data_IF_614091748337
#
_entry.id   IF_614091748337
#
_cell.length_a   1.000
_cell.length_b   1.000
_cell.length_c   1.000
_cell.angle_alpha   90.00
_cell.angle_beta   90.00
_cell.angle_gamma   90.00
#
_symmetry.space_group_name_H-M   'P 1'
#
loop_
_entity.id
_entity.type
_entity.pdbx_description
1 polymer ?
#
# COMPACT_ATOMS: atom_id res chain seq x y z
N UNK A 1 -63.64 -53.41 61.22
CA UNK A 1 -62.41 -54.50 60.50
C UNK A 1 -63.25 -53.54 59.15
N UNK A 2 -63.45 -52.69 58.99
CA UNK A 2 -63.58 -52.67 57.34
C UNK A 2 -63.28 -51.16 56.47
N UNK A 3 -62.20 -50.36 56.90
CA UNK A 3 -61.43 -49.40 56.56
C UNK A 3 -60.68 -49.25 55.59
N UNK A 4 -60.09 -50.76 55.98
CA UNK A 4 -58.65 -51.61 54.89
C UNK A 4 -59.08 -51.76 53.38
N UNK A 5 -60.64 -52.23 53.26
CA UNK A 5 -61.25 -52.48 51.86
C UNK A 5 -61.39 -51.63 50.79
N UNK A 6 -61.31 -50.49 51.58
CA UNK A 6 -61.35 -49.10 50.28
C UNK A 6 -60.05 -48.24 49.96
N UNK A 7 -58.81 -48.74 50.57
CA UNK A 7 -57.78 -48.20 49.92
C UNK A 7 -57.07 -49.20 49.06
N UNK A 8 -57.77 -50.00 48.52
CA UNK A 8 -56.85 -50.78 47.06
C UNK A 8 -57.39 -49.82 45.93
N UNK A 9 -58.70 -49.29 46.19
CA UNK A 9 -59.28 -48.24 44.86
C UNK A 9 -58.88 -47.08 44.65
N UNK A 10 -58.17 -46.81 46.01
CA UNK A 10 -57.47 -44.89 45.93
C UNK A 10 -55.98 -45.49 45.52
N UNK A 11 -55.73 -46.33 45.37
CA UNK A 11 -53.93 -46.85 45.21
C UNK A 11 -53.74 -46.53 43.69
N UNK A 12 -54.95 -46.98 42.66
CA UNK A 12 -54.88 -47.39 42.07
C UNK A 12 -55.50 -46.38 40.99
N UNK A 13 -56.52 -45.38 41.41
CA UNK A 13 -56.55 -43.95 40.79
C UNK A 13 -55.19 -43.13 40.85
N UNK A 14 -54.52 -42.55 42.08
CA UNK A 14 -53.34 -42.45 42.35
C UNK A 14 -52.66 -42.75 41.72
N UNK A 15 -52.10 -44.00 40.79
CA UNK A 15 -51.48 -44.70 39.94
C UNK A 15 -51.38 -43.76 38.69
N UNK A 16 -52.58 -44.04 38.59
CA UNK A 16 -53.07 -43.47 36.98
C UNK A 16 -52.93 -41.83 36.94
N UNK A 17 -53.25 -41.51 37.74
CA UNK A 17 -53.02 -39.94 37.93
C UNK A 17 -51.90 -39.53 37.82
N UNK A 18 -50.93 -40.15 38.26
CA UNK A 18 -49.60 -39.89 38.54
C UNK A 18 -48.62 -40.44 37.35
N UNK A 19 -49.40 -41.54 36.42
CA UNK A 19 -49.06 -42.02 35.41
C UNK A 19 -49.22 -40.94 34.26
N UNK A 20 -50.16 -40.39 34.11
CA UNK A 20 -51.06 -39.46 33.24
C UNK A 20 -50.28 -38.06 33.67
N UNK A 21 -50.07 -37.55 34.89
CA UNK A 21 -49.31 -36.75 34.38
C UNK A 21 -48.05 -35.98 33.97
N UNK A 22 -47.10 -37.27 34.29
CA UNK A 22 -45.61 -38.07 34.25
C UNK A 22 -45.73 -38.00 32.30
N UNK A 23 -46.88 -38.40 32.19
CA UNK A 23 -46.78 -38.39 30.28
C UNK A 23 -47.21 -37.14 29.71
N UNK A 24 -47.75 -36.44 30.60
CA UNK A 24 -48.07 -35.13 29.65
C UNK A 24 -46.81 -34.20 29.90
N UNK A 25 -45.64 -34.98 31.70
CA UNK A 25 -44.36 -33.47 31.37
C UNK A 25 -43.31 -34.11 30.38
N UNK A 26 -43.42 -35.44 30.38
CA UNK A 26 -43.24 -35.90 29.27
C UNK A 26 -42.72 -35.19 27.97
N UNK A 27 -43.99 -35.55 27.17
CA UNK A 27 -44.18 -34.91 26.11
C UNK A 27 -43.85 -33.63 25.69
N UNK A 28 -44.32 -32.57 27.62
CA UNK A 28 -44.02 -31.02 27.30
C UNK A 28 -42.32 -31.00 27.27
N UNK A 29 -41.83 -31.73 27.80
CA UNK A 29 -40.52 -31.78 28.05
C UNK A 29 -39.73 -32.45 26.66
N UNK A 30 -40.20 -33.29 25.60
CA UNK A 30 -39.91 -33.69 24.22
C UNK A 30 -39.98 -32.01 23.49
N UNK A 31 -41.08 -31.54 23.62
CA UNK A 31 -41.10 -30.76 22.77
C UNK A 31 -40.23 -29.16 23.14
N UNK A 32 -40.05 -29.06 24.52
CA UNK A 32 -39.06 -27.97 24.65
C UNK A 32 -37.38 -28.59 23.96
N UNK A 33 -37.13 -30.03 24.73
CA UNK A 33 -36.03 -30.22 23.46
C UNK A 33 -36.11 -29.87 21.61
N UNK A 34 -36.85 -30.57 21.59
CA UNK A 34 -37.47 -30.01 19.74
C UNK A 34 -37.48 -29.05 19.87
N UNK A 35 -37.99 -27.60 20.14
CA UNK A 35 -37.68 -26.68 20.21
C UNK A 35 -35.84 -25.99 20.22
N UNK A 36 -35.22 -26.46 21.76
CA UNK A 36 -34.19 -26.12 21.68
C UNK A 36 -33.34 -27.03 20.38
N UNK A 37 -33.32 -27.80 20.44
CA UNK A 37 -32.80 -28.57 19.09
C UNK A 37 -32.82 -27.95 17.97
N UNK A 38 -34.09 -26.34 17.12
CA UNK A 38 -34.72 -26.68 16.26
C UNK A 38 -33.72 -24.76 16.36
N UNK A 39 -33.54 -24.36 17.05
CA UNK A 39 -33.05 -23.12 17.30
C UNK A 39 -31.24 -23.27 17.43
N UNK A 40 -30.87 -24.48 17.91
CA UNK A 40 -29.62 -24.77 17.67
C UNK A 40 -29.25 -25.07 16.60
N UNK A 41 -29.92 -25.28 15.53
CA UNK A 41 -29.87 -25.97 14.37
C UNK A 41 -30.10 -24.51 13.20
N UNK A 42 -30.61 -24.16 13.84
CA UNK A 42 -30.90 -22.68 12.81
C UNK A 42 -29.87 -21.79 13.52
N UNK A 43 -29.09 -21.37 14.83
CA UNK A 43 -28.03 -20.86 14.99
C UNK A 43 -26.94 -21.45 13.72
N UNK A 44 -26.03 -22.24 14.42
CA UNK A 44 -25.42 -23.16 13.56
C UNK A 44 -25.85 -23.19 11.45
N UNK A 45 -27.42 -22.91 11.27
CA UNK A 45 -27.05 -22.88 9.95
C UNK A 45 -26.97 -21.46 9.47
N UNK A 46 -27.01 -20.47 10.49
CA UNK A 46 -26.95 -18.94 10.18
C UNK A 46 -25.38 -18.67 10.17
N UNK A 47 -25.04 -19.40 11.32
CA UNK A 47 -23.27 -19.26 11.03
C UNK A 47 -22.50 -19.66 10.38
N UNK A 48 -22.83 -20.84 9.94
CA UNK A 48 -22.58 -21.63 8.43
C UNK A 48 -22.68 -20.47 7.27
N UNK A 49 -24.25 -19.72 6.97
CA UNK A 49 -23.78 -19.19 5.82
C UNK A 49 -23.22 -17.42 6.09
N UNK A 50 -23.37 -16.93 7.55
CA UNK A 50 -21.78 -15.68 7.85
C UNK A 50 -20.77 -16.05 6.92
N UNK A 51 -19.98 -17.25 7.44
CA UNK A 51 -19.08 -17.35 7.09
C UNK A 51 -18.43 -18.00 5.61
N UNK A 52 -19.48 -18.01 4.68
CA UNK A 52 -20.06 -18.32 3.11
C UNK A 52 -20.20 -16.75 2.71
N UNK A 53 -20.75 -16.27 3.29
CA UNK A 53 -20.77 -14.83 3.18
C UNK A 53 -19.38 -13.62 3.13
N UNK A 54 -18.39 -14.56 4.35
CA UNK A 54 -17.24 -13.91 4.45
C UNK A 54 -16.42 -14.37 2.92
N UNK A 55 -16.51 -15.46 2.76
CA UNK A 55 -16.07 -16.18 1.60
C UNK A 55 -16.37 -15.54 0.07
N UNK A 56 -17.24 -14.95 0.33
CA UNK A 56 -18.17 -14.38 -0.76
C UNK A 56 -17.26 -12.55 -0.79
N UNK A 57 -17.06 -12.10 0.20
CA UNK A 57 -16.27 -10.92 0.74
C UNK A 57 -14.66 -11.38 0.10
N UNK A 58 -14.06 -11.82 0.66
CA UNK A 58 -13.01 -12.22 0.23
C UNK A 58 -12.81 -12.71 -1.42
N UNK A 59 -13.42 -13.59 -2.02
CA UNK A 59 -13.93 -13.51 -3.62
C UNK A 59 -13.59 -11.78 -4.41
N UNK A 60 -14.79 -11.23 -3.73
CA UNK A 60 -14.96 -9.86 -4.07
C UNK A 60 -13.72 -9.05 -4.39
N UNK A 61 -13.08 -8.87 -3.04
CA UNK A 61 -11.75 -7.99 -2.98
C UNK A 61 -10.96 -8.85 -3.85
N UNK A 62 -10.31 -9.72 -4.26
CA UNK A 62 -9.39 -10.50 -5.09
C UNK A 62 -10.12 -10.46 -6.72
N UNK A 63 -11.17 -10.22 -6.49
CA UNK A 63 -11.82 -9.63 -8.01
C UNK A 63 -11.33 -8.61 -8.63
N UNK A 64 -11.37 -7.12 -7.22
CA UNK A 64 -11.48 -5.83 -7.75
C UNK A 64 -9.99 -5.72 -7.52
N UNK A 65 -9.55 -6.21 -6.93
CA UNK A 65 -7.90 -5.85 -7.11
C UNK A 65 -7.30 -6.76 -8.05
N UNK A 66 -7.61 -7.34 -8.89
CA UNK A 66 -7.23 -8.28 -10.18
C UNK A 66 -7.68 -6.75 -11.05
N UNK A 67 -8.84 -6.40 -10.77
CA UNK A 67 -9.69 -5.52 -12.02
C UNK A 67 -8.76 -3.95 -12.52
N UNK A 68 -8.03 -3.83 -10.82
CA UNK A 68 -7.71 -2.29 -10.56
C UNK A 68 -6.06 -2.31 -11.18
N UNK A 69 -5.50 -3.93 -10.92
CA UNK A 69 -4.49 -4.18 -11.73
C UNK A 69 -4.11 -3.89 -13.12
N UNK A 70 -5.19 -4.82 -13.80
CA UNK A 70 -5.37 -4.40 -14.74
C UNK A 70 -5.69 -3.11 -15.67
N UNK A 71 -6.06 -2.28 -15.08
CA UNK A 71 -6.59 -0.79 -15.20
C UNK A 71 -4.99 0.52 -14.94
N UNK A 72 -4.28 -0.23 -14.20
CA UNK A 72 -3.36 0.55 -14.04
C UNK A 72 -2.37 0.29 -15.02
N UNK A 73 -1.62 -1.00 -15.35
CA UNK A 73 -1.38 -1.48 -16.12
C UNK A 73 -1.53 -0.70 -18.18
N UNK A 74 -2.52 -0.11 -18.48
CA UNK A 74 -3.21 0.35 -19.38
C UNK A 74 -3.11 1.49 -19.62
N UNK A 75 -3.14 2.61 -18.50
CA UNK A 75 -2.83 3.95 -17.95
C UNK A 75 -3.99 4.75 -18.51
N UNK A 76 -5.36 3.63 -18.15
CA UNK A 76 -6.72 4.14 -18.52
C UNK A 76 -7.13 4.74 -16.81
N UNK A 77 -6.93 6.22 -16.87
CA UNK A 77 -6.85 6.35 -15.35
C UNK A 77 -8.47 6.95 -15.08
N UNK A 78 -9.15 6.80 -16.90
CA UNK A 78 -10.40 6.75 -16.71
C UNK A 78 -11.75 6.36 -15.57
N UNK A 79 -12.33 7.05 -14.72
CA UNK A 79 -13.39 6.26 -13.69
C UNK A 79 -14.09 5.30 -14.31
N UNK A 80 -14.54 5.65 -15.82
CA UNK A 80 -15.19 4.40 -16.53
C UNK A 80 -14.43 2.97 -17.09
N UNK A 81 -13.59 2.83 -16.81
CA UNK A 81 -12.76 1.71 -17.12
C UNK A 81 -13.05 0.03 -16.13
N UNK A 82 -12.49 0.61 -14.53
CA UNK A 82 -12.66 -0.23 -13.55
C UNK A 82 -14.33 -1.08 -13.27
N UNK A 83 -15.27 0.27 -14.07
CA UNK A 83 -16.76 -0.12 -14.08
C UNK A 83 -17.11 0.03 -15.39
N UNK A 84 -16.75 -0.75 -16.52
CA UNK A 84 -17.84 -0.94 -17.90
C UNK A 84 -19.30 -0.33 -17.57
N UNK A 85 -19.22 0.54 -18.09
CA UNK A 85 -20.65 1.52 -18.17
C UNK A 85 -21.54 1.19 -17.94
N UNK A 86 -21.81 -0.89 -17.52
CA UNK A 86 -23.53 -1.34 -17.64
C UNK A 86 -23.37 -1.35 -15.96
N UNK A 87 -22.11 -1.17 -15.35
CA UNK A 87 -22.70 -0.77 -13.54
C UNK A 87 -23.95 0.49 -13.57
N UNK A 88 -23.92 1.60 -14.08
CA UNK A 88 -24.70 2.59 -13.00
C UNK A 88 -26.24 2.23 -12.69
N UNK A 89 -26.50 1.25 -12.63
CA UNK A 89 -28.01 0.69 -11.49
C UNK A 89 -28.08 -0.77 -11.24
N UNK A 90 -27.89 -0.55 -10.27
CA UNK A 90 -28.66 -2.11 -9.46
C UNK A 90 -30.05 -1.98 -9.83
N UNK A 91 -30.36 -2.08 -11.15
CA UNK A 91 -31.51 -2.82 -11.71
C UNK A 91 -31.25 -4.28 -12.40
N UNK A 92 -30.04 -4.51 -12.50
CA UNK A 92 -29.62 -5.94 -12.48
C UNK A 92 -29.92 -6.94 -11.29
N UNK A 93 -30.52 -7.84 -11.58
CA UNK A 93 -30.79 -8.61 -10.52
C UNK A 93 -29.62 -9.62 -10.58
N UNK A 94 -28.83 -9.78 -11.27
CA UNK A 94 -27.41 -10.79 -11.46
C UNK A 94 -26.34 -10.72 -10.59
N UNK A 95 -25.81 -11.42 -9.75
CA UNK A 95 -24.54 -11.07 -9.55
C UNK A 95 -23.12 -11.46 -10.17
N UNK A 96 -22.51 -10.48 -9.71
CA UNK A 96 -21.01 -10.85 -10.29
C UNK A 96 -20.25 -11.74 -10.48
N UNK A 97 -20.16 -12.33 -9.14
CA UNK A 97 -19.62 -13.48 -9.09
C UNK A 97 -20.59 -14.59 -8.06
N UNK A 98 -20.71 -15.52 -8.27
CA UNK A 98 -21.41 -16.85 -7.70
C UNK A 98 -20.95 -17.61 -7.53
N UNK A 99 -21.00 -18.41 -6.36
CA UNK A 99 -20.17 -20.03 -6.05
C UNK A 99 -20.97 -20.56 -5.53
N UNK A 100 -21.53 -21.98 -5.71
CA UNK A 100 -21.95 -22.82 -5.52
C UNK A 100 -21.03 -23.97 -4.67
N UNK A 101 -21.19 -23.83 -3.22
CA UNK A 101 -20.04 -25.49 -2.73
C UNK A 101 -21.01 -26.82 -2.78
N UNK A 102 -20.47 -27.91 -2.57
CA UNK A 102 -20.88 -29.54 -2.70
C UNK A 102 -21.85 -29.39 -1.53
N UNK A 103 -22.07 -28.33 -0.41
CA UNK A 103 -22.84 -28.80 1.02
C UNK A 103 -23.90 -28.09 1.01
N UNK A 104 -24.05 -27.30 -0.36
CA UNK A 104 -25.72 -26.55 -0.48
C UNK A 104 -25.27 -25.59 -0.06
N UNK A 105 -23.88 -24.60 0.44
CA UNK A 105 -23.89 -23.75 0.50
C UNK A 105 -23.76 -22.68 -0.92
N UNK A 106 -23.94 -21.62 -0.72
CA UNK A 106 -23.59 -20.43 -2.02
C UNK A 106 -23.29 -19.17 -1.50
N UNK A 107 -22.53 -18.30 -2.04
CA UNK A 107 -22.56 -17.37 -2.33
C UNK A 107 -22.40 -16.45 -3.46
N UNK A 108 -23.02 -14.89 -3.48
CA UNK A 108 -23.67 -14.50 -4.72
C UNK A 108 -22.81 -13.10 -4.12
N UNK A 109 -21.90 -12.22 -4.74
CA UNK A 109 -21.60 -11.01 -4.54
C UNK A 109 -21.59 -10.23 -5.76
N UNK A 110 -21.84 -8.57 -5.28
CA UNK A 110 -22.66 -7.45 -5.93
C UNK A 110 -21.50 -6.66 -5.36
N UNK A 111 -21.35 -5.66 -6.68
CA UNK A 111 -20.57 -4.08 -6.81
C UNK A 111 -21.45 -3.11 -6.78
N UNK A 112 -21.45 -2.45 -5.06
CA UNK A 112 -22.13 -0.92 -5.49
C UNK A 112 -20.99 0.19 -5.56
N UNK A 113 -21.03 0.86 -6.51
CA UNK A 113 -20.67 2.67 -6.13
C UNK A 113 -20.96 3.64 -5.79
N UNK A 114 -20.46 4.37 -4.77
CA UNK A 114 -20.91 5.96 -4.54
C UNK A 114 -19.72 6.69 -4.66
N UNK A 115 -19.86 7.44 -5.49
CA UNK A 115 -19.15 8.98 -6.02
C UNK A 115 -19.30 9.60 -5.17
N UNK A 116 -18.69 10.25 -4.30
CA UNK A 116 -18.50 11.56 -3.60
C UNK A 116 -17.59 12.53 -3.87
N UNK A 117 -17.91 13.05 -5.04
CA UNK A 117 -16.84 14.13 -5.77
C UNK A 117 -15.27 14.40 -5.18
N UNK A 118 -14.29 13.64 -4.61
CA UNK A 118 -13.14 13.01 -4.40
C UNK A 118 -13.01 12.18 -3.49
N UNK A 119 -14.12 11.17 -2.95
CA UNK A 119 -13.64 9.83 -2.91
C UNK A 119 -14.62 8.61 -3.75
N UNK A 120 -14.41 7.91 -4.14
CA UNK A 120 -15.36 6.78 -4.70
C UNK A 120 -15.05 5.37 -3.79
N UNK A 121 -16.22 5.15 -2.92
CA UNK A 121 -16.44 4.16 -2.40
C UNK A 121 -17.04 3.00 -3.09
N UNK A 122 -16.84 1.75 -3.10
CA UNK A 122 -16.78 0.63 -3.17
C UNK A 122 -17.25 -0.48 -2.26
N UNK A 123 -18.80 -0.53 -2.26
CA UNK A 123 -19.25 -1.58 -1.79
C UNK A 123 -19.44 -2.72 -2.73
N UNK A 124 -19.14 -3.85 -1.34
CA UNK A 124 -18.63 -5.77 -1.89
C UNK A 124 -19.84 -6.40 -1.06
N UNK A 125 -20.70 -6.76 -1.66
CA UNK A 125 -22.13 -7.24 -0.92
C UNK A 125 -22.14 -8.77 -1.61
N UNK A 126 -21.95 -9.59 -0.01
CA UNK A 126 -22.05 -11.04 -0.14
C UNK A 126 -22.93 -11.41 0.46
N UNK A 127 -24.04 -12.12 -0.50
CA UNK A 127 -25.20 -13.21 0.31
C UNK A 127 -24.53 -14.27 0.52
N UNK A 128 -23.98 -14.94 1.77
CA UNK A 128 -23.77 -16.24 1.97
C UNK A 128 -25.88 -16.97 1.96
N UNK A 129 -25.84 -18.17 1.65
CA UNK A 129 -26.79 -19.04 2.00
C UNK A 129 -26.43 -19.84 2.11
N UNK A 130 -26.93 -20.68 3.45
CA UNK A 130 -27.27 -21.87 3.96
C UNK A 130 -28.72 -22.39 4.32
N UNK A 131 -29.36 -23.61 3.68
CA UNK A 131 -30.07 -24.59 3.99
C UNK A 131 -31.49 -23.58 3.79
N UNK A 132 -31.64 -22.40 2.82
CA UNK A 132 -33.22 -21.55 3.39
C UNK A 132 -32.14 -20.30 4.52
N UNK A 133 -31.47 -19.87 5.27
CA UNK A 133 -30.37 -19.31 5.84
C UNK A 133 -29.93 -17.99 4.96
N UNK A 134 -30.11 -16.83 4.88
CA UNK A 134 -29.51 -16.16 4.30
C UNK A 134 -28.69 -15.05 5.31
N UNK A 135 -27.42 -14.87 4.95
CA UNK A 135 -26.92 -13.55 5.88
C UNK A 135 -26.07 -12.58 4.56
N UNK A 136 -26.56 -11.39 4.88
CA UNK A 136 -25.72 -10.44 3.78
C UNK A 136 -24.52 -9.90 4.69
N UNK A 137 -23.72 -9.87 4.09
CA UNK A 137 -22.15 -9.07 4.50
C UNK A 137 -21.89 -7.79 3.70
N UNK A 138 -21.80 -7.13 4.30
CA UNK A 138 -21.52 -5.52 2.88
C UNK A 138 -20.07 -5.11 3.57
N UNK A 139 -18.73 -5.22 2.87
CA UNK A 139 -17.40 -3.98 2.75
C UNK A 139 -17.74 -3.24 2.06
N UNK A 140 -17.35 -2.38 2.98
CA UNK A 140 -17.12 -0.45 1.82
C UNK A 140 -15.58 -0.60 1.75
N UNK A 141 -15.09 -0.36 0.67
CA UNK A 141 -13.65 -0.20 0.51
C UNK A 141 -13.78 1.36 -0.19
N UNK A 142 -12.92 2.07 0.07
CA UNK A 142 -12.79 3.82 -0.34
C UNK A 142 -11.55 3.16 -1.54
N UNK A 143 -11.41 3.79 -2.64
CA UNK A 143 -10.23 3.41 -3.25
C UNK A 143 -9.77 5.03 -3.38
N UNK A 144 -8.67 5.02 -3.11
CA UNK A 144 -8.35 6.30 -3.02
C UNK A 144 -7.54 6.42 -4.13
N UNK A 145 -8.04 7.28 -5.03
CA UNK A 145 -7.15 7.80 -6.29
C UNK A 145 -6.92 9.37 -5.99
N UNK A 146 -6.28 9.56 -4.90
CA UNK A 146 -5.66 10.89 -5.16
C UNK A 146 -4.57 11.10 -6.37
N UNK A 147 -4.99 11.44 -7.31
CA UNK A 147 -3.82 12.08 -8.09
C UNK A 147 -2.82 13.16 -7.54
N UNK A 148 -2.96 13.34 -6.48
CA UNK A 148 -2.19 14.30 -5.67
C UNK A 148 -1.24 13.18 -4.68
N UNK A 149 -1.76 11.86 -4.86
CA UNK A 149 -0.72 11.47 -3.82
C UNK A 149 0.93 11.07 -4.75
N UNK A 150 1.21 11.39 -5.55
CA UNK A 150 2.43 12.12 -6.10
C UNK A 150 3.19 12.24 -4.84
N UNK A 151 4.36 11.65 -4.12
CA UNK A 151 5.02 12.11 -3.29
C UNK A 151 5.26 13.28 -3.55
N UNK A 152 4.88 14.64 -3.31
CA UNK A 152 5.63 15.68 -3.04
C UNK A 152 6.97 15.23 -2.19
N UNK A 153 7.86 15.36 -2.38
CA UNK A 153 9.39 15.17 -1.85
C UNK A 153 9.72 16.68 -1.11
N UNK A 154 10.61 16.64 -0.09
CA UNK A 154 10.82 17.92 0.78
C UNK A 154 12.13 18.98 0.12
N UNK A 155 12.67 17.97 -0.35
CA UNK A 155 13.73 18.52 -1.48
C UNK A 155 14.40 17.65 -2.17
N UNK A 156 15.00 17.97 -3.78
CA UNK A 156 15.75 17.14 -4.34
C UNK A 156 16.68 15.95 -3.51
N UNK A 157 16.83 16.15 -2.63
CA UNK A 157 17.60 15.33 -1.18
C UNK A 157 16.91 15.21 0.21
N UNK A 158 16.17 14.25 0.36
CA UNK A 158 15.82 13.92 2.06
C UNK A 158 15.97 13.32 2.55
N UNK A 159 16.20 13.38 3.85
CA UNK A 159 16.59 12.32 4.99
C UNK A 159 15.82 12.35 6.15
N UNK A 160 14.45 11.55 5.59
CA UNK A 160 13.88 10.62 7.39
C UNK A 160 14.00 10.17 8.16
N UNK A 161 14.91 9.35 8.30
CA UNK A 161 16.00 8.81 9.51
C UNK A 161 15.70 9.40 10.64
N UNK A 162 15.91 8.66 11.73
CA UNK A 162 16.28 8.97 13.36
C UNK A 162 17.60 9.46 13.12
N UNK A 163 18.01 10.58 13.91
CA UNK A 163 19.35 10.93 13.91
C UNK A 163 20.62 10.99 12.82
N UNK A 164 20.35 12.07 11.63
CA UNK A 164 20.55 11.72 10.79
C UNK A 164 22.06 11.77 10.88
N UNK A 165 23.30 11.45 10.07
CA UNK A 165 24.57 11.49 9.98
C UNK A 165 25.12 11.44 8.21
N UNK A 166 25.16 12.53 7.88
CA UNK A 166 25.36 12.60 6.11
C UNK A 166 27.04 12.90 6.16
N UNK A 167 28.12 12.84 5.15
CA UNK A 167 29.09 12.85 4.46
C UNK A 167 28.64 13.10 3.05
N UNK A 168 29.27 14.11 2.75
CA UNK A 168 29.41 14.82 1.35
C UNK A 168 30.92 15.11 1.24
N UNK A 169 31.27 13.65 -0.03
CA UNK A 169 32.65 14.01 -0.43
C UNK A 169 32.72 14.13 -1.93
N UNK A 170 33.84 14.44 -2.79
CA UNK A 170 33.76 14.77 -4.18
C UNK A 170 33.25 16.02 -4.93
N UNK A 171 32.44 16.50 -5.36
CA UNK A 171 31.88 17.48 -6.43
C UNK A 171 30.33 16.74 -6.77
N UNK A 172 29.95 16.89 -5.64
CA UNK A 172 28.30 16.41 -5.82
C UNK A 172 28.03 18.05 -6.69
N UNK A 173 26.51 17.53 -6.86
CA UNK A 173 25.63 19.29 -6.85
C UNK A 173 23.98 18.30 -6.57
N UNK A 174 23.66 19.24 -5.25
CA UNK A 174 21.99 18.82 -5.00
C UNK A 174 21.52 20.18 -5.34
N UNK A 175 20.63 20.30 -6.30
CA UNK A 175 19.85 21.39 -6.59
C UNK A 175 18.37 21.68 -6.20
N UNK A 176 17.67 22.33 -5.30
CA UNK A 176 16.84 22.82 -5.58
C UNK A 176 15.80 23.33 -6.46
N UNK A 177 16.41 24.51 -7.37
CA UNK A 177 15.71 25.00 -8.40
C UNK A 177 15.10 23.21 -9.13
N UNK A 178 13.86 23.90 -9.69
CA UNK A 178 13.08 23.11 -10.69
C UNK A 178 13.86 23.25 -11.99
N UNK A 179 14.49 22.37 -11.91
CA UNK A 179 14.97 21.65 -13.51
C UNK A 179 13.71 20.94 -14.49
N UNK A 180 14.25 21.76 -15.81
CA UNK A 180 13.62 20.46 -17.34
C UNK A 180 14.04 19.26 -17.31
N UNK A 181 13.67 18.26 -17.53
CA UNK A 181 14.52 17.40 -17.98
C UNK A 181 15.27 17.64 -19.12
N UNK A 182 16.01 16.69 -19.65
CA UNK A 182 16.78 16.75 -20.82
C UNK A 182 16.11 16.43 -21.76
N UNK A 183 16.44 17.35 -22.90
CA UNK A 183 15.76 17.05 -24.16
C UNK A 183 15.51 15.35 -24.54
N UNK A 184 17.11 14.94 -24.39
CA UNK A 184 17.53 13.50 -24.67
C UNK A 184 17.61 12.72 -23.64
N UNK A 185 16.63 11.74 -23.45
CA UNK A 185 16.75 10.45 -22.61
C UNK A 185 17.65 9.78 -22.15
N UNK A 186 18.17 9.79 -23.56
CA UNK A 186 19.17 8.79 -23.68
C UNK A 186 20.72 8.83 -23.57
N UNK A 187 21.18 9.55 -22.68
CA UNK A 187 22.12 10.67 -22.85
C UNK A 187 23.41 9.69 -21.80
N UNK A 188 23.56 8.94 -21.39
CA UNK A 188 24.23 7.41 -20.88
C UNK A 188 25.00 8.44 -19.75
N UNK A 189 24.34 8.82 -18.98
CA UNK A 189 24.91 9.70 -17.89
C UNK A 189 25.73 11.28 -17.99
N UNK A 190 25.42 11.40 -19.47
CA UNK A 190 26.25 12.70 -19.48
C UNK A 190 25.03 14.03 -19.99
N UNK A 191 23.91 13.89 -19.06
CA UNK A 191 22.51 14.48 -19.10
C UNK A 191 23.15 16.17 -18.64
N UNK A 192 22.91 16.90 -19.21
CA UNK A 192 22.83 18.25 -18.92
C UNK A 192 21.08 18.87 -19.11
N UNK A 193 20.42 18.99 -17.80
CA UNK A 193 19.61 19.84 -17.81
C UNK A 193 19.77 21.56 -17.97
N UNK A 194 18.34 21.73 -18.64
CA UNK A 194 18.44 23.43 -18.45
C UNK A 194 17.66 23.91 -17.28
N UNK A 195 18.52 24.72 -16.88
CA UNK A 195 18.15 25.65 -15.39
C UNK A 195 16.97 26.16 -15.65
N UNK A 196 15.68 25.78 -15.74
CA UNK A 196 14.08 26.86 -15.60
C UNK A 196 14.10 27.46 -14.62
N UNK A 197 14.65 28.82 -14.87
CA UNK A 197 14.67 29.72 -14.37
C UNK A 197 13.48 30.53 -14.48
N UNK A 198 12.87 30.48 -14.99
CA UNK A 198 11.52 31.44 -15.45
C UNK A 198 9.92 31.48 -14.35
N UNK A 199 10.48 30.83 -13.51
CA UNK A 199 9.19 30.30 -12.69
C UNK A 199 9.09 30.79 -11.50
N UNK A 200 7.79 31.08 -11.42
CA UNK A 200 7.18 31.65 -10.01
C UNK A 200 7.02 30.09 -9.25
N UNK A 201 7.68 29.23 -9.70
CA UNK A 201 7.42 27.89 -8.65
C UNK A 201 8.60 28.00 -7.79
N UNK A 202 8.19 26.99 -6.48
CA UNK A 202 8.38 27.07 -5.25
C UNK A 202 9.55 26.28 -5.79
N UNK A 203 10.94 26.73 -5.53
CA UNK A 203 12.03 26.37 -5.20
C UNK A 203 12.39 25.72 -3.77
N UNK A 204 12.93 24.66 -3.86
CA UNK A 204 13.25 23.68 -2.31
C UNK A 204 14.52 23.99 -1.59
N UNK A 205 14.71 23.74 -0.54
CA UNK A 205 15.64 23.64 0.31
C UNK A 205 16.78 22.48 -0.36
N UNK A 206 18.05 22.48 -0.70
CA UNK A 206 19.02 21.62 -1.29
C UNK A 206 18.99 20.32 -0.52
N UNK A 207 18.80 20.34 0.77
CA UNK A 207 18.92 18.96 2.03
C UNK A 207 17.72 19.24 2.81
N UNK A 208 16.87 18.36 2.83
CA UNK A 208 16.02 18.32 3.91
C UNK A 208 16.13 17.68 4.88
N UNK A 209 15.95 17.67 6.11
CA UNK A 209 16.06 16.59 6.66
C UNK A 209 14.48 16.56 8.08
N UNK A 210 13.89 15.94 8.40
CA UNK A 210 12.82 15.93 9.41
C UNK A 210 13.21 16.05 10.96
N UNK A 211 14.99 15.55 11.41
CA UNK A 211 15.44 15.43 12.17
C UNK A 211 16.09 16.22 12.44
N UNK A 212 17.15 16.67 13.40
CA UNK A 212 18.22 17.56 13.48
C UNK A 212 19.21 16.64 13.56
N UNK A 213 20.26 16.78 12.39
CA UNK A 213 21.60 16.50 12.04
C UNK A 213 22.26 16.26 13.21
N UNK A 214 22.61 14.73 13.46
CA UNK A 214 24.05 14.51 14.67
C UNK A 214 25.09 14.77 13.87
N UNK A 215 25.37 14.89 12.73
CA UNK A 215 26.36 15.45 11.90
C UNK A 215 26.10 15.36 10.18
N UNK A 216 26.43 16.51 9.73
CA UNK A 216 26.73 16.78 8.43
C UNK A 216 27.59 17.40 8.25
N UNK A 217 28.77 17.45 7.35
CA UNK A 217 29.84 17.27 6.67
C UNK A 217 29.91 17.51 4.97
N UNK A 218 29.37 18.91 4.78
CA UNK A 218 29.45 19.31 3.10
C UNK A 218 30.17 20.68 3.07
N UNK A 219 30.35 21.05 1.43
CA UNK A 219 31.07 21.99 1.16
C UNK A 219 30.00 23.07 0.54
N UNK A 220 29.91 24.12 0.63
CA UNK A 220 28.96 25.23 0.25
C UNK A 220 28.52 24.92 -1.64
N UNK A 221 29.51 24.46 -2.07
CA UNK A 221 29.55 24.31 -3.27
C UNK A 221 28.99 23.53 -3.89
N UNK A 222 28.56 22.90 -3.10
CA UNK A 222 28.06 21.26 -3.17
C UNK A 222 26.70 21.08 -3.39
N UNK A 223 25.90 23.07 -2.97
CA UNK A 223 24.18 22.56 -2.75
C UNK A 223 24.02 24.34 -3.68
N UNK A 224 22.97 24.04 -3.99
CA UNK A 224 22.48 25.23 -4.83
C UNK A 224 21.15 25.11 -5.10
N UNK A 225 20.89 26.58 -4.17
CA UNK A 225 19.17 26.56 -4.05
C UNK A 225 19.36 28.34 -3.79
N UNK A 226 17.73 28.84 -4.36
CA UNK A 226 17.58 29.62 -3.98
C UNK A 226 16.89 29.93 -2.31
N UNK A 227 16.84 29.10 -1.34
CA UNK A 227 16.47 28.95 -0.52
C UNK A 227 17.31 28.53 0.47
N UNK A 228 17.19 28.65 1.86
CA UNK A 228 18.22 27.98 2.56
C UNK A 228 18.96 27.04 2.42
N UNK A 229 20.20 26.63 1.86
CA UNK A 229 20.23 25.59 1.24
C UNK A 229 19.93 24.40 1.96
N UNK A 230 20.09 24.63 3.73
CA UNK A 230 20.05 23.11 4.38
C UNK A 230 18.52 23.88 5.17
N UNK A 231 17.39 22.88 4.99
CA UNK A 231 16.52 23.35 5.80
C UNK A 231 16.45 22.10 7.25
N UNK A 232 16.06 22.22 8.12
CA UNK A 232 16.14 21.15 9.00
C UNK A 232 14.45 21.24 9.47
N UNK A 233 13.51 20.48 9.45
CA UNK A 233 12.13 20.46 9.52
C UNK A 233 12.26 20.77 10.55
N UNK A 234 11.45 22.30 11.08
CA UNK A 234 11.54 22.61 12.03
C UNK A 234 10.41 21.26 12.40
N UNK A 235 10.07 20.54 13.33
CA UNK A 235 9.09 19.58 13.78
C UNK A 235 7.26 20.23 13.87
N UNK A 236 7.16 21.62 13.52
CA UNK A 236 6.32 22.45 13.87
C UNK A 236 5.90 22.99 12.16
N UNK A 237 6.14 22.20 11.14
CA UNK A 237 5.93 22.55 9.96
C UNK A 237 4.71 21.72 9.48
N UNK A 238 3.32 22.06 10.07
CA UNK A 238 2.20 21.60 9.68
C UNK A 238 1.61 19.95 9.91
N UNK A 239 0.61 19.49 9.72
CA UNK A 239 0.03 18.13 10.25
C UNK A 239 0.06 17.64 9.10
N UNK A 240 1.20 17.77 8.25
CA UNK A 240 1.59 17.36 6.86
C UNK A 240 3.00 17.00 6.72
N UNK A 241 3.93 17.08 7.39
CA UNK A 241 4.92 17.03 7.50
C UNK A 241 5.39 15.39 7.22
N UNK A 242 5.76 14.92 5.55
CA UNK A 242 5.73 13.55 5.06
C UNK A 242 6.99 13.02 6.29
N UNK A 243 5.93 12.18 6.92
CA UNK A 243 7.39 11.15 8.18
C UNK A 243 7.85 10.04 7.57
N UNK A 244 9.10 9.70 8.34
CA UNK A 244 9.65 8.88 7.84
C UNK A 244 9.24 7.31 7.46
N UNK A 245 7.72 7.42 8.13
CA UNK A 245 6.81 6.22 7.86
C UNK A 245 6.16 6.51 6.32
N UNK A 246 5.80 7.44 6.60
CA UNK A 246 5.26 7.53 4.85
C UNK A 246 6.24 7.16 4.06
N UNK A 247 7.11 7.51 3.77
CA UNK A 247 8.05 6.89 2.70
C UNK A 247 8.41 5.24 2.51
N UNK A 248 8.65 4.66 3.94
CA UNK A 248 8.63 3.25 4.19
C UNK A 248 7.07 2.90 3.76
N UNK A 249 5.96 3.07 3.99
CA UNK A 249 5.04 2.90 3.28
C UNK A 249 4.31 3.25 2.48
N UNK A 250 5.21 4.08 1.34
CA UNK A 250 5.18 4.54 0.29
C UNK A 250 6.21 3.34 -0.60
N UNK A 251 7.13 2.91 0.01
CA UNK A 251 8.25 2.06 -0.92
C UNK A 251 7.81 0.80 -0.49
N UNK A 252 6.90 0.25 0.71
CA UNK A 252 6.59 -1.20 0.77
C UNK A 252 5.13 -0.98 -0.06
N UNK A 253 4.74 0.00 -0.35
CA UNK A 253 3.39 -0.36 -1.08
C UNK A 253 3.66 -0.38 -2.69
N UNK A 254 5.12 -0.36 -2.73
CA UNK A 254 5.62 -0.58 -4.45
C UNK A 254 5.60 -1.87 -4.66
N UNK A 255 6.71 -2.35 -3.40
CA UNK A 255 7.28 -4.06 -3.16
C UNK A 255 6.39 -4.80 -3.82
N UNK A 256 5.21 -4.68 -4.00
CA UNK A 256 4.45 -6.25 -4.75
C UNK A 256 4.02 -5.76 -5.71
N UNK A 257 4.33 -4.48 -6.46
CA UNK A 257 3.75 -4.39 -7.72
C UNK A 257 5.20 -3.92 -8.59
N UNK A 258 6.18 -4.25 -8.68
CA UNK A 258 7.62 -3.92 -9.31
C UNK A 258 7.48 -4.64 -10.65
N UNK A 259 8.03 -3.30 -11.71
CA UNK A 259 7.69 -3.73 -13.19
C UNK A 259 9.65 -4.53 -12.53
N UNK A 260 10.79 -4.17 -12.18
CA UNK A 260 12.05 -4.85 -12.58
C UNK A 260 11.98 -4.96 -11.10
N UNK A 261 12.96 -5.89 -10.74
CA UNK A 261 13.81 -6.76 -9.86
C UNK A 261 15.02 -6.89 -9.99
N UNK A 262 16.42 -6.18 -9.57
CA UNK A 262 17.48 -6.25 -9.42
C UNK A 262 18.33 -7.14 -8.79
N UNK A 263 18.56 -8.51 -8.50
CA UNK A 263 18.62 -9.06 -7.19
C UNK A 263 20.15 -9.09 -7.18
N UNK A 264 21.06 -9.23 -6.06
CA UNK A 264 22.53 -9.49 -5.43
C UNK A 264 23.45 -10.18 -6.84
N UNK A 265 22.98 -11.01 -6.89
CA UNK A 265 23.72 -11.88 -8.13
C UNK A 265 23.37 -11.88 -9.78
N UNK A 266 22.35 -10.91 -10.29
CA UNK A 266 21.93 -10.26 -11.47
C UNK A 266 23.39 -9.77 -12.01
N UNK A 267 23.30 -9.91 -13.66
CA UNK A 267 23.93 -9.43 -14.12
C UNK A 267 23.58 -8.14 -14.37
N UNK A 268 23.76 -6.73 -14.38
CA UNK A 268 23.08 -5.61 -15.07
C UNK A 268 24.36 -5.16 -16.62
N UNK A 269 23.64 -5.56 -17.36
CA UNK A 269 24.05 -4.55 -18.38
C UNK A 269 24.76 -3.38 -18.33
N UNK A 270 25.79 -3.27 -18.66
CA UNK A 270 26.70 -2.29 -19.07
C UNK A 270 26.27 -0.97 -19.71
N UNK A 271 24.86 -0.97 -20.41
CA UNK A 271 24.36 0.00 -20.86
C UNK A 271 22.69 -0.58 -20.87
N UNK A 272 21.79 0.42 -19.99
CA UNK A 272 20.80 -0.51 -20.09
C UNK A 272 19.34 0.42 -20.02
N UNK A 273 18.18 0.36 -19.94
CA UNK A 273 16.98 1.11 -20.16
C UNK A 273 16.01 0.97 -18.89
N UNK A 274 15.48 1.63 -17.80
CA UNK A 274 14.74 1.32 -16.98
C UNK A 274 13.89 2.26 -17.00
N UNK A 275 13.13 2.06 -17.72
CA UNK A 275 11.72 2.65 -18.04
C UNK A 275 11.82 4.20 -19.14
N UNK A 276 10.96 5.01 -19.60
CA UNK A 276 10.71 6.02 -19.79
C UNK A 276 9.95 7.10 -19.38
N UNK A 277 9.64 8.28 -19.86
CA UNK A 277 8.98 9.11 -19.56
C UNK A 277 7.13 8.36 -20.24
N UNK A 278 7.13 7.90 -21.18
CA UNK A 278 5.99 7.87 -21.55
C UNK A 278 5.42 6.28 -20.64
N UNK A 279 6.73 5.18 -20.62
CA UNK A 279 6.45 4.10 -19.52
C UNK A 279 6.94 4.34 -18.47
N UNK A 280 7.05 4.52 -17.38
CA UNK A 280 7.67 4.65 -16.13
C UNK A 280 7.67 3.60 -15.56
N UNK A 281 9.05 3.10 -14.56
CA UNK A 281 8.87 1.51 -14.30
C UNK A 281 9.14 1.57 -12.83
N UNK A 282 8.63 0.96 -11.72
CA UNK A 282 9.18 0.57 -10.72
C UNK A 282 10.31 -0.38 -10.65
N UNK A 283 11.63 -0.07 -10.17
CA UNK A 283 12.71 -0.63 -10.37
C UNK A 283 12.96 -0.97 -8.73
N UNK A 284 13.45 -2.10 -8.62
CA UNK A 284 14.22 -2.18 -6.85
C UNK A 284 15.10 -3.47 -7.23
N UNK A 285 16.13 -2.56 -6.65
CA UNK A 285 17.50 -2.89 -6.49
C UNK A 285 17.85 -3.40 -5.00
N UNK A 286 17.84 -4.96 -4.92
CA UNK A 286 18.23 -5.26 -3.82
C UNK A 286 19.89 -5.75 -3.52
N UNK A 287 20.36 -5.30 -2.41
CA UNK A 287 21.94 -5.40 -1.93
C UNK A 287 22.77 -5.87 -3.21
N UNK A 288 22.74 -5.01 -4.00
CA UNK A 288 23.70 -4.43 -4.92
C UNK A 288 24.21 -3.92 -5.95
N UNK A 289 25.22 -3.66 -6.20
CA UNK A 289 26.65 -2.33 -6.67
C UNK A 289 25.77 -2.42 -8.05
N UNK A 290 25.15 -1.24 -8.20
CA UNK A 290 24.94 -0.89 -10.02
C UNK A 290 25.89 0.26 -10.48
N UNK A 291 26.66 -1.13 -11.30
CA UNK A 291 27.92 -0.33 -12.06
C UNK A 291 27.04 0.05 -13.95
N UNK A 292 28.15 0.42 -14.50
CA UNK A 292 27.44 0.75 -16.13
C UNK A 292 26.91 2.17 -16.62
N UNK A 293 25.86 2.45 -17.34
CA UNK A 293 25.54 3.05 -17.83
C UNK A 293 23.76 2.92 -17.90
N UNK A 294 23.19 3.49 -17.55
CA UNK A 294 21.75 2.62 -17.12
C UNK A 294 20.65 4.69 -17.31
N UNK A 295 20.32 4.39 -18.39
CA UNK A 295 18.82 5.29 -18.04
C UNK A 295 17.65 5.36 -17.97
N UNK A 296 16.84 6.00 -17.01
CA UNK A 296 15.66 5.38 -16.09
C UNK A 296 14.67 6.32 -15.93
N UNK A 297 13.53 6.41 -15.47
CA UNK A 297 12.40 6.86 -15.52
C UNK A 297 11.73 6.25 -14.70
N UNK A 298 10.97 6.63 -13.52
CA UNK A 298 10.11 6.31 -12.77
C UNK A 298 10.46 6.23 -11.39
N UNK A 299 9.74 5.10 -10.48
CA UNK A 299 10.42 4.75 -9.34
C UNK A 299 11.54 3.69 -9.22
N UNK A 300 13.03 4.19 -8.49
CA UNK A 300 13.91 3.42 -7.75
C UNK A 300 13.41 3.01 -6.26
N UNK A 301 13.56 2.09 -6.12
CA UNK A 301 13.66 1.64 -4.58
C UNK A 301 14.96 1.07 -4.55
N UNK A 302 15.69 1.38 -3.03
CA UNK A 302 17.03 0.37 -3.12
C UNK A 302 17.36 0.18 -1.54
N UNK A 303 17.45 -1.09 -1.60
CA UNK A 303 17.59 -1.77 -0.09
C UNK A 303 18.70 -2.73 0.23
N UNK A 304 18.97 -3.10 1.50
CA UNK A 304 19.78 -3.76 1.86
C UNK A 304 21.38 -3.25 1.55
N UNK A 305 21.79 -1.92 1.46
CA UNK A 305 23.06 -1.50 1.32
C UNK A 305 23.31 -1.33 -0.53
N UNK A 306 22.40 -1.05 -1.04
CA UNK A 306 22.64 -1.18 -2.59
C UNK A 306 23.26 0.34 -2.73
N UNK A 307 24.08 0.45 -3.63
CA UNK A 307 25.12 2.07 -4.08
C UNK A 307 24.65 1.57 -5.55
N UNK A 308 24.41 3.07 -6.22
CA UNK A 308 25.02 3.61 -7.12
C UNK A 308 26.71 3.84 -7.72
N UNK A 309 27.26 3.31 -8.57
CA UNK A 309 28.36 3.59 -8.83
C UNK A 309 28.92 3.31 -10.71
N UNK A 310 27.75 3.89 -10.90
CA UNK A 310 27.81 3.95 -12.54
C UNK A 310 27.40 5.16 -13.06
N UNK A 311 27.35 5.42 -14.46
CA UNK A 311 27.45 6.82 -15.29
C UNK A 311 25.24 6.54 -15.29
N UNK A 312 24.68 6.77 -14.12
CA UNK A 312 23.36 7.02 -14.16
C UNK A 312 22.52 7.87 -14.94
N UNK A 313 21.96 7.87 -15.44
CA UNK A 313 20.85 8.99 -15.77
C UNK A 313 19.09 9.10 -14.88
N UNK A 314 18.47 9.40 -14.06
CA UNK A 314 17.08 9.13 -13.57
C UNK A 314 16.12 9.95 -13.34
N UNK A 315 15.12 9.81 -14.17
CA UNK A 315 13.99 10.74 -13.84
C UNK A 315 12.52 10.21 -13.20
N UNK A 316 12.58 10.97 -11.76
CA UNK A 316 11.74 10.48 -10.96
C UNK A 316 11.79 10.60 -9.28
N UNK A 317 11.57 9.77 -8.55
CA UNK A 317 11.90 9.05 -7.47
C UNK A 317 13.09 8.05 -6.77
N UNK A 318 13.71 8.55 -5.92
CA UNK A 318 15.07 7.15 -5.95
C UNK A 318 14.46 7.16 -4.30
N UNK A 319 14.20 6.06 -3.82
CA UNK A 319 13.98 5.72 -2.28
C UNK A 319 14.89 5.05 -2.07
N UNK A 320 16.01 5.09 -1.03
CA UNK A 320 16.63 4.27 -0.02
C UNK A 320 16.39 4.27 1.30
N UNK A 321 15.79 2.72 0.98
CA UNK A 321 15.18 2.46 2.42
C UNK A 321 16.23 1.40 3.32
N UNK A 322 16.58 2.13 4.64
CA UNK A 322 17.62 1.83 5.50
C UNK A 322 17.30 0.92 6.54
N UNK A 323 17.93 -0.25 6.84
CA UNK A 323 17.57 -0.85 7.94
C UNK A 323 18.43 -0.93 9.13
N UNK A 324 17.92 -1.36 10.27
CA UNK A 324 19.30 -1.44 11.48
C UNK A 324 20.55 -1.93 11.56
N UNK A 325 21.67 -1.28 11.37
CA UNK A 325 22.68 -1.36 11.30
C UNK A 325 23.60 -1.27 9.90
N UNK A 326 23.05 -0.69 8.47
CA UNK A 326 23.24 -0.65 7.44
C UNK A 326 24.48 0.85 7.25
N UNK A 327 24.92 0.58 6.31
CA UNK A 327 26.06 1.48 5.63
C UNK A 327 25.44 1.99 4.27
N UNK A 328 25.62 3.34 4.31
CA UNK A 328 24.86 3.92 2.99
C UNK A 328 25.99 4.37 2.50
N UNK A 329 27.21 3.84 1.44
CA UNK A 329 27.74 4.70 0.53
C UNK A 329 26.80 5.03 -0.61
N UNK A 330 26.33 6.03 -1.12
CA UNK A 330 26.10 6.65 -1.80
C UNK A 330 26.99 6.89 -3.12
N UNK A 331 26.70 6.51 -4.62
CA UNK A 331 27.09 7.47 -5.42
C UNK A 331 28.75 7.29 -4.97
N UNK A 332 29.01 5.73 -4.55
CA UNK A 332 30.79 6.07 -4.06
C UNK A 332 31.21 5.79 -5.55
N UNK A 333 31.43 5.85 -6.87
CA UNK A 333 32.10 6.11 -8.36
C UNK A 333 31.04 6.31 -8.87
N UNK A 334 31.14 6.92 -10.41
CA UNK A 334 30.62 7.34 -11.46
C UNK A 334 30.10 8.98 -11.17
N UNK A 335 29.49 9.23 -12.04
CA UNK A 335 28.89 10.95 -12.48
C UNK A 335 26.95 10.59 -12.20
N UNK A 336 26.40 10.26 -11.56
CA UNK A 336 24.88 9.86 -12.25
C UNK A 336 24.49 10.91 -12.01
N UNK A 337 23.28 11.09 -12.84
CA UNK A 337 22.72 12.66 -12.93
C UNK A 337 20.83 12.13 -12.29
N UNK A 338 20.40 12.72 -11.63
CA UNK A 338 19.04 12.55 -10.81
C UNK A 338 18.30 13.96 -11.34
N UNK A 339 16.98 13.72 -12.04
CA UNK A 339 16.29 14.90 -12.27
C UNK A 339 15.05 13.98 -11.42
N UNK A 340 14.24 15.08 -10.61
CA UNK A 340 13.66 14.35 -9.32
C UNK A 340 13.97 14.69 -7.75
N UNK A 341 13.82 13.48 -7.19
CA UNK A 341 13.81 13.56 -5.67
C UNK A 341 14.94 12.51 -5.32
N UNK A 342 16.03 12.25 -4.44
CA UNK A 342 16.26 11.01 -3.35
C UNK A 342 15.70 11.29 -1.95
N UNK A 343 15.19 10.19 -1.61
CA UNK A 343 14.85 10.28 -0.58
C UNK A 343 15.51 9.09 0.35
N UNK A 344 16.04 9.05 1.64
CA UNK A 344 16.61 8.22 2.55
C UNK A 344 15.12 8.18 3.82
N UNK A 345 14.90 7.12 3.76
CA UNK A 345 13.94 6.64 4.65
C UNK A 345 14.22 5.15 5.55
N UNK A 346 13.85 5.13 7.09
CA UNK A 346 14.21 3.56 7.42
C UNK A 346 14.04 3.22 8.94
N UNK A 347 15.03 2.68 9.04
CA UNK A 347 15.63 2.77 10.69
C UNK A 347 16.43 3.69 10.94
N UNK A 348 16.99 3.95 12.41
CA UNK A 348 17.97 4.53 12.92
C UNK A 348 19.56 3.80 12.58
N UNK A 349 20.10 5.05 12.28
CA UNK A 349 21.52 4.06 11.59
C UNK A 349 22.35 3.62 12.74
N UNK A 350 23.57 2.81 13.27
CA UNK A 350 23.52 2.12 13.98
C UNK A 350 23.73 3.36 14.95
N UNK A 351 23.90 2.93 16.24
CA UNK A 351 24.82 4.24 17.11
C UNK A 351 25.96 4.10 17.41
N UNK A 352 26.69 3.51 16.61
CA UNK A 352 28.44 2.98 16.52
C UNK A 352 29.30 4.24 16.42
N UNK A 353 29.86 4.54 17.13
CA UNK A 353 30.78 5.44 18.08
C UNK A 353 32.09 5.74 16.83
N UNK A 354 31.99 4.81 15.89
CA UNK A 354 33.03 5.06 14.75
C UNK A 354 32.18 4.85 13.40
N UNK A 355 32.50 6.08 12.91
CA UNK A 355 31.81 7.04 11.53
C UNK A 355 31.96 5.58 10.92
N UNK A 356 31.07 4.40 11.17
CA UNK A 356 31.24 3.45 9.91
C UNK A 356 29.81 3.51 9.68
N UNK A 357 28.19 4.08 10.54
CA UNK A 357 27.35 4.66 10.30
C UNK A 357 26.65 5.53 10.11
N UNK A 358 27.09 6.02 8.61
CA UNK A 358 26.85 7.23 7.94
C UNK A 358 26.10 7.24 6.40
N UNK A 359 25.68 8.36 6.22
CA UNK A 359 24.84 8.22 5.08
C UNK A 359 26.35 8.59 4.01
N UNK A 360 26.92 8.21 3.71
CA UNK A 360 28.46 8.90 2.51
C UNK A 360 28.00 9.04 1.15
N UNK A 361 27.60 9.82 0.52
CA UNK A 361 27.69 10.73 -0.48
C UNK A 361 29.07 11.12 -0.84
N UNK A 362 29.59 10.00 -1.80
CA UNK A 362 30.89 10.06 -1.65
C UNK A 362 31.62 10.89 -3.41
N UNK A 363 30.56 10.49 -4.33
CA UNK A 363 30.71 10.52 -5.56
C UNK A 363 30.68 11.89 -6.18
N UNK A 364 30.49 12.35 -7.48
CA UNK A 364 30.25 13.50 -8.15
C UNK A 364 29.13 13.09 -8.67
N UNK A 365 27.70 12.59 -7.97
CA UNK A 365 26.50 12.55 -8.27
C UNK A 365 25.34 13.69 -8.37
N UNK A 366 25.12 14.10 -9.24
CA UNK A 366 24.03 15.31 -9.47
C UNK A 366 22.71 14.82 -9.21
N UNK A 367 22.06 15.62 -8.28
CA UNK A 367 20.67 15.41 -7.99
C UNK A 367 19.55 17.00 -8.42
N UNK A 368 19.02 17.54 -8.62
CA UNK A 368 18.65 18.11 -9.43
C UNK A 368 16.90 18.22 -9.48
N UNK A 369 16.30 18.68 -8.64
CA UNK A 369 14.61 18.74 -8.32
C UNK A 369 13.94 18.76 -9.24
N UNK A 370 13.34 18.32 -9.76
CA UNK A 370 12.30 18.42 -11.30
C UNK A 370 10.96 17.59 -11.11
N UNK A 371 10.13 18.81 -10.57
CA UNK A 371 8.60 18.42 -10.46
C UNK A 371 8.01 17.68 -11.78
N UNK A 372 8.78 17.78 -13.07
CA UNK A 372 8.09 17.07 -14.33
C UNK A 372 8.87 15.68 -13.36
N UNK A 373 9.69 15.62 -13.27
CA UNK A 373 10.27 14.44 -13.61
C UNK A 373 9.19 13.37 -12.19
N UNK A 374 9.31 14.35 -11.47
CA UNK A 374 8.30 13.28 -10.26
C UNK A 374 6.90 13.18 -10.37
N UNK A 375 5.91 14.17 -11.44
CA UNK A 375 4.83 13.73 -12.05
C UNK A 375 5.13 12.56 -12.82
N UNK A 376 5.99 12.54 -13.65
CA UNK A 376 6.12 12.09 -14.54
C UNK A 376 6.38 10.49 -14.17
N UNK A 377 6.65 10.28 -13.20
CA UNK A 377 7.06 9.11 -12.26
C UNK A 377 5.75 8.35 -11.55
N UNK A 378 5.35 9.04 -11.27
CA UNK A 378 3.48 8.89 -10.59
C UNK A 378 2.72 8.20 -11.44
N UNK A 379 3.06 8.66 -13.06
CA UNK A 379 2.10 8.10 -14.15
C UNK A 379 2.35 6.82 -14.20
N UNK A 380 0.95 5.86 -14.19
CA UNK A 380 1.12 4.85 -14.34
C UNK A 380 1.78 3.34 -13.15
N UNK A 381 2.82 4.04 -12.24
CA UNK A 381 3.51 3.68 -11.37
C UNK A 381 2.99 2.73 -10.13
N UNK A 382 2.09 3.98 -9.42
CA UNK A 382 1.75 3.56 -8.29
C UNK A 382 0.52 3.62 -8.53
N UNK A 383 -0.26 1.79 -7.89
CA UNK A 383 -1.26 1.10 -8.33
C UNK A 383 -2.29 1.69 -7.18
N UNK A 384 -3.71 2.05 -7.76
CA UNK A 384 -4.45 2.70 -7.02
C UNK A 384 -4.58 2.19 -5.84
N UNK A 385 -4.90 2.45 -4.43
CA UNK A 385 -4.89 2.13 -3.38
C UNK A 385 -6.00 1.66 -2.79
N UNK A 386 -6.78 0.16 -1.93
CA UNK A 386 -7.92 0.54 -1.67
C UNK A 386 -7.75 0.29 0.02
N UNK A 387 -8.66 1.16 0.65
CA UNK A 387 -8.36 1.66 1.86
C UNK A 387 -10.00 0.60 2.37
N UNK A 388 -9.90 -0.16 3.41
CA UNK A 388 -10.85 -0.44 4.27
C UNK A 388 -11.86 0.44 5.02
N UNK A 389 -12.70 0.78 4.68
CA UNK A 389 -13.71 2.00 5.55
C UNK A 389 -14.45 1.11 6.61
N UNK A 390 -15.27 0.43 6.08
CA UNK A 390 -16.31 -0.65 7.27
C UNK A 390 -16.40 -1.92 6.78
N UNK A 391 -16.89 -2.53 7.78
CA UNK A 391 -17.59 -3.93 7.53
C UNK A 391 -18.85 -3.98 8.79
N UNK A 392 -20.20 -4.56 7.79
CA UNK A 392 -21.30 -4.25 8.22
C UNK A 392 -21.75 -5.79 8.07
N UNK A 393 -22.53 -6.38 8.79
CA UNK A 393 -23.41 -7.61 8.58
C UNK A 393 -24.64 -7.30 8.72
N UNK A 394 -25.75 -7.76 8.02
CA UNK A 394 -26.86 -8.36 8.26
C UNK A 394 -28.03 -9.44 8.20
#
# INVERSE_FOLDING_TARGET
>A
MSIYKKQAGSALIISIVVLMLLSILGAAALRATNSELGIVRDEIMREAAFYVSESGIEAGKSYLQERLSESSLRGDSSKSFILDSEIDNIEDEEPYLSHKFENDSEYSVWFQWEDDNNNSSFQVISNGNKKDKNVQTTLTLQIDRNESDTPTPDAPFSIHTPNPKMRMQGNPLISGYDHDVPEDFLCGGNCTGLENFDSEYDSMPAIYSDNEFEYLDYQDKHLDSPVETTQIGDSALDETGIANDYWIDYANRLLPNYDRLIEHDTDVPGNDVWGDRENPQITIVDNKKLGGTIDGAGVLILKNGADITGNFHFEGIVVYMVEEGDTIDMFSAGTPNIFGSVVVAGEELSDDIYFEDEIGYLGNANVSFSSEAILNSAHNAIPPYINIVSWENK
#
